data_IF_277868326463
#
_entry.id   IF_277868326463
#
_cell.length_a   1.000
_cell.length_b   1.000
_cell.length_c   1.000
_cell.angle_alpha   90.00
_cell.angle_beta   90.00
_cell.angle_gamma   90.00
#
_symmetry.space_group_name_H-M   'P 1'
#
loop_
_entity.id
_entity.type
_entity.pdbx_description
1 polymer ?
#
# COMPACT_ATOMS: atom_id res chain seq x y z
N UNK A 1 -3.77 2.39 -7.78
CA UNK A 1 -2.38 1.68 -8.05
C UNK A 1 -2.54 0.32 -8.75
N UNK A 2 -1.39 0.14 -9.47
CA UNK A 2 -1.07 -0.88 -10.19
C UNK A 2 0.02 -1.43 -9.79
N UNK A 3 0.50 -2.07 -10.46
CA UNK A 3 1.78 -3.37 -10.52
C UNK A 3 3.01 -2.94 -10.46
N UNK A 4 3.18 -1.79 -11.69
CA UNK A 4 4.38 -0.89 -11.31
C UNK A 4 4.59 -0.55 -10.16
N UNK A 5 3.69 0.55 -10.16
CA UNK A 5 3.34 1.46 -9.01
C UNK A 5 3.63 1.17 -7.42
N UNK A 6 3.35 -0.45 -7.54
CA UNK A 6 3.59 -0.76 -6.02
C UNK A 6 5.02 -1.45 -6.03
N UNK A 7 5.05 -2.37 -6.97
CA UNK A 7 6.84 -2.32 -7.03
C UNK A 7 7.65 -1.35 -6.88
N UNK A 8 7.94 -0.30 -7.47
CA UNK A 8 8.25 1.14 -7.54
C UNK A 8 8.39 1.70 -6.01
N UNK A 9 7.38 1.74 -5.78
CA UNK A 9 6.84 2.03 -4.26
C UNK A 9 7.26 1.45 -2.82
N UNK A 10 7.33 0.12 -3.15
CA UNK A 10 7.45 -0.79 -2.11
C UNK A 10 7.59 -0.65 -0.61
N UNK A 11 8.78 -0.18 -0.55
CA UNK A 11 10.07 -0.21 0.20
C UNK A 11 9.15 0.91 1.14
N UNK A 12 8.43 2.10 0.87
CA UNK A 12 8.17 3.20 1.55
C UNK A 12 6.53 2.82 1.76
N UNK A 13 5.50 1.84 0.71
CA UNK A 13 4.30 1.94 1.27
C UNK A 13 3.80 0.61 2.40
N UNK A 14 5.42 -0.29 2.37
CA UNK A 14 4.92 -1.36 3.49
C UNK A 14 4.93 -1.49 4.47
N UNK A 15 6.02 0.10 4.86
CA UNK A 15 6.09 0.29 6.37
C UNK A 15 4.56 1.22 7.01
N UNK A 16 4.12 1.92 5.73
CA UNK A 16 3.33 2.51 6.11
C UNK A 16 1.65 1.22 5.69
N UNK A 17 1.63 0.65 5.01
CA UNK A 17 0.85 -0.28 5.45
C UNK A 17 0.83 -1.03 6.43
N UNK A 18 1.81 -1.28 7.09
CA UNK A 18 2.27 -2.32 8.33
C UNK A 18 1.36 -1.41 9.75
N UNK A 19 1.93 -0.31 9.40
CA UNK A 19 1.54 0.93 10.60
C UNK A 19 0.09 0.73 10.84
N UNK A 20 -0.71 1.42 9.21
CA UNK A 20 -1.96 1.92 9.19
C UNK A 20 -2.89 0.49 9.02
N UNK A 21 -2.58 -0.89 8.62
CA UNK A 21 -3.28 -2.01 8.28
C UNK A 21 -2.78 -2.94 9.36
N UNK A 22 -2.66 -2.85 10.76
CA UNK A 22 -1.63 -3.62 11.27
C UNK A 22 -1.84 -5.31 11.77
N UNK A 23 -2.83 -5.87 10.42
CA UNK A 23 -3.22 -7.45 10.54
C UNK A 23 -2.17 -8.10 9.54
N UNK A 24 -1.64 -7.32 8.43
CA UNK A 24 -0.58 -7.73 7.87
C UNK A 24 0.84 -7.57 8.97
N UNK A 25 1.56 -8.97 8.74
CA UNK A 25 2.14 -9.57 9.86
C UNK A 25 3.40 -9.16 8.80
N UNK A 26 4.67 -9.53 9.30
CA UNK A 26 6.26 -8.91 8.71
C UNK A 26 6.16 -10.10 7.62
N UNK A 27 5.97 -11.23 8.01
CA UNK A 27 5.96 -12.05 7.21
C UNK A 27 5.14 -12.17 6.01
N UNK A 28 3.96 -11.65 6.35
CA UNK A 28 2.72 -11.06 4.81
C UNK A 28 3.18 -9.94 3.87
N UNK A 29 4.18 -9.41 4.19
CA UNK A 29 4.79 -7.99 4.10
C UNK A 29 6.15 -9.15 3.11
N UNK A 30 6.61 -9.47 3.61
CA UNK A 30 7.77 -9.88 2.65
C UNK A 30 7.17 -11.36 1.98
N UNK A 31 5.69 -11.85 1.63
CA UNK A 31 5.78 -12.69 0.64
C UNK A 31 5.30 -11.74 -0.47
N UNK A 32 4.55 -10.45 -0.26
CA UNK A 32 3.71 -9.73 -1.03
C UNK A 32 5.35 -9.07 -1.86
N UNK A 33 5.92 -8.64 -1.27
CA UNK A 33 7.84 -8.70 -2.01
C UNK A 33 7.04 -7.24 -2.95
N UNK A 34 6.38 -6.47 -3.48
CA UNK A 34 5.75 -5.89 -4.04
C UNK A 34 5.28 -6.28 -5.23
N UNK A 35 4.47 -7.23 -4.84
CA UNK A 35 3.69 -7.84 -6.11
C UNK A 35 2.20 -7.46 -5.94
N UNK A 36 1.42 -6.79 -7.01
CA UNK A 36 0.67 -6.62 -6.74
C UNK A 36 -0.49 -7.74 -6.86
N UNK A 37 -0.55 -8.77 -7.72
CA UNK A 37 -1.21 -9.93 -7.03
C UNK A 37 -1.51 -10.04 -5.83
N UNK A 38 0.26 -10.54 -5.39
CA UNK A 38 0.01 -10.97 -4.06
C UNK A 38 -0.75 -9.64 -3.00
N UNK A 39 -0.49 -8.96 -3.02
CA UNK A 39 -0.67 -7.61 -2.19
C UNK A 39 -2.29 -7.67 -2.43
N UNK A 40 -2.88 -7.75 -3.39
CA UNK A 40 -4.70 -8.13 -3.50
C UNK A 40 -4.95 -9.04 -2.69
N UNK A 41 -4.29 -10.36 -2.96
CA UNK A 41 -4.48 -11.72 -2.18
C UNK A 41 -4.70 -11.49 -0.66
N UNK A 42 -3.33 -10.92 -0.36
CA UNK A 42 -3.09 -10.96 1.28
C UNK A 42 -4.27 -9.78 1.40
N UNK A 43 -4.80 -8.57 0.70
CA UNK A 43 -5.62 -8.07 1.23
C UNK A 43 -6.55 -8.42 1.19
N UNK A 44 -7.26 -9.43 0.81
CA UNK A 44 -8.57 -10.39 0.73
C UNK A 44 -8.22 -11.22 2.14
N UNK A 45 -7.37 -11.83 2.51
CA UNK A 45 -7.00 -12.51 3.57
C UNK A 45 -7.22 -12.03 4.61
N UNK A 46 -6.81 -11.02 5.19
CA UNK A 46 -6.83 -10.26 6.27
C UNK A 46 -7.59 -9.68 6.77
N UNK A 47 -8.18 -8.92 5.30
CA UNK A 47 -9.20 -7.41 5.47
C UNK A 47 -10.56 -8.25 4.43
N UNK A 48 -10.72 -8.79 4.43
CA UNK A 48 -12.22 -9.14 3.49
C UNK A 48 -13.09 -8.25 2.89
N UNK A 49 -13.44 -7.96 4.59
CA UNK A 49 -14.83 -6.71 3.96
C UNK A 49 -14.23 -5.63 3.65
N UNK A 50 -13.04 -5.53 4.16
CA UNK A 50 -12.30 -3.99 4.42
C UNK A 50 -11.62 -3.94 3.19
N UNK A 51 -11.50 -5.01 2.07
CA UNK A 51 -10.73 -5.15 1.08
C UNK A 51 -10.78 -3.66 0.13
N UNK A 52 -12.05 -3.28 0.17
CA UNK A 52 -12.21 -2.07 -1.00
C UNK A 52 -11.82 -0.95 -0.32
N UNK A 53 -11.68 -0.87 0.81
CA UNK A 53 -11.13 0.26 2.02
C UNK A 53 -9.79 0.24 1.89
N UNK A 54 -9.20 -1.29 1.94
CA UNK A 54 -7.81 -0.30 1.88
C UNK A 54 -7.03 -0.56 0.38
N UNK A 55 -7.52 -0.74 -0.26
CA UNK A 55 -7.28 -0.58 -1.90
C UNK A 55 -7.60 0.74 -2.03
N UNK A 56 -8.79 1.58 -1.64
CA UNK A 56 -8.89 2.83 -1.77
C UNK A 56 -7.78 3.19 -1.45
N UNK A 57 -7.49 3.04 0.04
CA UNK A 57 -6.43 3.94 0.58
C UNK A 57 -5.21 4.10 0.24
N UNK A 58 -4.89 2.71 -0.69
CA UNK A 58 -3.35 2.41 -1.26
C UNK A 58 -3.38 3.27 -2.37
N UNK A 59 -4.46 3.59 -3.13
CA UNK A 59 -4.89 4.20 -4.43
C UNK A 59 -4.26 5.86 -4.28
N UNK A 60 -5.39 5.94 -2.40
CA UNK A 60 -4.77 7.53 -2.83
C UNK A 60 -3.36 8.14 -1.81
N UNK A 61 -2.98 6.85 -1.35
CA UNK A 61 -1.69 7.09 -1.06
C UNK A 61 -0.75 7.09 -1.77
N UNK A 62 -0.83 6.47 -2.86
CA UNK A 62 0.12 6.81 -3.74
C UNK A 62 0.08 7.89 -4.45
N UNK A 63 -0.82 8.43 -4.91
CA UNK A 63 -1.16 9.72 -5.01
C UNK A 63 -0.82 10.87 -4.03
N UNK A 64 -1.05 10.59 -2.88
CA UNK A 64 -0.56 11.67 -1.87
C UNK A 64 1.01 11.54 -1.24
N UNK A 65 1.61 10.69 -1.86
CA UNK A 65 3.28 10.64 -2.00
C UNK A 65 3.84 11.67 -2.03
N UNK A 66 5.06 12.27 -1.89
CA UNK A 66 6.02 12.87 -1.25
C UNK A 66 6.01 14.03 -2.33
N UNK A 67 5.52 13.50 -3.87
CA UNK A 67 5.08 14.63 -4.80
C UNK A 67 4.16 15.79 -4.20
N UNK A 68 3.54 14.95 -3.24
CA UNK A 68 2.31 15.54 -2.69
C UNK A 68 3.03 17.08 -1.80
N UNK A 69 3.72 16.91 -0.90
CA UNK A 69 4.20 17.74 -0.16
C UNK A 69 5.45 18.55 -0.46
N UNK A 70 6.01 18.23 -1.67
CA UNK A 70 6.34 18.83 -2.37
C UNK A 70 5.37 20.45 -3.46
N UNK A 71 4.70 20.11 -3.49
CA UNK A 71 3.55 20.83 -3.96
C UNK A 71 3.31 21.62 -3.10
N UNK A 72 2.86 20.71 -1.92
CA UNK A 72 2.30 22.12 -0.81
C UNK A 72 3.60 23.00 -0.24
N UNK A 73 4.74 22.52 -0.57
CA UNK A 73 5.71 23.66 -0.40
C UNK A 73 5.73 24.74 -1.10
N UNK A 74 5.16 24.43 -2.70
CA UNK A 74 5.26 25.63 -3.49
C UNK A 74 4.81 26.80 -3.33
N UNK A 75 2.46 26.44 -2.48
CA UNK A 75 2.11 26.93 -1.78
C UNK A 75 2.83 27.83 -0.88
#
# INVERSE_FOLDING_TARGET
MNAEQLKGKWTQFKGELKEKWGKFTDNDLQEIGGNYDRFVAKAQERYGDKKRELMKWADQWYHKAPSDKTKKKIQ
#
